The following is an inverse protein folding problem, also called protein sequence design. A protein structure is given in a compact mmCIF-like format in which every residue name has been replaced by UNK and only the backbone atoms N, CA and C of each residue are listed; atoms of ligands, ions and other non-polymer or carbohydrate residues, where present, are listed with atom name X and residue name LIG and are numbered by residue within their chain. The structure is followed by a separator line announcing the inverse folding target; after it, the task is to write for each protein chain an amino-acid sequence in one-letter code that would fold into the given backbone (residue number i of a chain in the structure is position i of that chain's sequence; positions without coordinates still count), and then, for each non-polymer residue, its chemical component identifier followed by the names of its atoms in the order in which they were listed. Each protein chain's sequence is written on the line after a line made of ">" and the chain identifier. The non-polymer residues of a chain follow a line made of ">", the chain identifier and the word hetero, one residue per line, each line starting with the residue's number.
data_IF_238555685035
#
_entry.id   IF_238555685035
#
_cell.length_a   1.000
_cell.length_b   1.000
_cell.length_c   1.000
_cell.angle_alpha   90.00
_cell.angle_beta   90.00
_cell.angle_gamma   90.00
#
_symmetry.space_group_name_H-M   'P 1'
#
loop_
_entity.id
_entity.type
_entity.pdbx_description
1 polymer ?
#
# COMPACT_ATOMS: atom_id res chain seq x y z
N UNK A 1 19.19 -2.74 15.55
CA UNK A 1 18.80 -2.57 14.36
C UNK A 1 17.40 -1.81 14.37
N UNK A 2 17.38 -0.59 13.61
CA UNK A 2 16.12 -0.04 13.99
C UNK A 2 15.51 -0.28 12.35
N UNK A 3 14.09 -1.00 12.86
CA UNK A 3 13.22 -1.66 11.73
C UNK A 3 11.90 -0.45 11.38
N UNK A 4 11.97 -0.60 9.96
CA UNK A 4 10.65 0.69 9.45
C UNK A 4 9.77 -0.39 8.75
N UNK A 5 8.74 -0.17 8.98
CA UNK A 5 7.86 -0.63 8.06
C UNK A 5 6.57 0.03 7.34
N UNK A 6 6.53 0.13 5.69
CA UNK A 6 6.59 0.89 4.60
C UNK A 6 4.85 0.19 4.86
N UNK A 7 4.42 -0.69 5.00
CA UNK A 7 2.62 -0.95 4.96
C UNK A 7 1.93 -1.82 6.18
N UNK A 8 1.42 -0.45 6.68
CA UNK A 8 0.62 -0.88 7.26
C UNK A 8 -0.75 -0.15 7.44
N UNK A 9 -1.79 -0.89 7.69
CA UNK A 9 -3.23 -0.58 7.71
C UNK A 9 -4.10 0.08 8.75
N UNK A 10 -4.59 1.39 9.15
CA UNK A 10 -5.23 1.51 10.19
C UNK A 10 -7.02 2.73 9.68
N UNK A 11 -7.71 1.96 10.83
CA UNK A 11 -9.04 2.74 10.64
C UNK A 11 -9.62 3.41 12.01
N UNK A 12 -10.23 4.57 11.71
CA UNK A 12 -11.19 4.91 12.91
C UNK A 12 -11.21 3.68 13.94
N UNK A 13 -11.13 3.93 15.71
CA UNK A 13 -11.52 2.97 16.56
C UNK A 13 -13.15 2.04 15.69
N UNK A 14 -14.29 2.94 15.76
CA UNK A 14 -15.20 2.87 15.14
C UNK A 14 -15.22 1.66 14.34
N UNK A 15 -14.63 1.63 13.28
CA UNK A 15 -14.99 1.47 12.21
C UNK A 15 -13.56 0.21 11.99
N UNK A 16 -12.69 -0.32 13.12
CA UNK A 16 -11.59 -1.07 12.94
C UNK A 16 -11.86 -2.77 13.10
N UNK A 17 -12.92 -2.87 13.69
CA UNK A 17 -13.10 -3.67 13.62
C UNK A 17 -13.70 -4.75 12.48
N UNK A 18 -14.47 -3.75 12.26
CA UNK A 18 -15.68 -4.08 11.20
C UNK A 18 -14.44 -4.13 9.33
N UNK A 19 -13.84 -3.18 9.48
CA UNK A 19 -12.91 -2.87 8.54
C UNK A 19 -11.59 -4.17 8.46
N UNK A 20 -11.23 -4.88 9.46
CA UNK A 20 -10.76 -6.28 9.53
C UNK A 20 -11.34 -7.54 9.27
N UNK A 21 -12.96 -7.10 9.67
CA UNK A 21 -13.45 -8.30 9.53
C UNK A 21 -13.60 -8.11 7.79
N UNK A 22 -14.33 -6.94 7.05
CA UNK A 22 -14.39 -6.74 5.87
C UNK A 22 -13.44 -7.27 4.84
N UNK A 23 -11.87 -6.82 5.67
CA UNK A 23 -10.64 -7.14 4.52
C UNK A 23 -10.40 -8.51 4.61
N UNK A 24 -10.47 -9.08 5.55
CA UNK A 24 -10.64 -10.77 5.88
C UNK A 24 -11.71 -11.57 4.86
N UNK A 25 -12.79 -11.18 5.07
CA UNK A 25 -14.12 -11.58 4.16
C UNK A 25 -13.44 -11.58 2.56
N UNK A 26 -13.17 -10.43 2.03
CA UNK A 26 -12.28 -10.39 0.71
C UNK A 26 -11.55 -11.17 0.45
N UNK A 27 -10.65 -11.26 1.18
CA UNK A 27 -9.37 -12.13 1.07
C UNK A 27 -9.45 -13.84 1.21
N UNK A 28 -10.77 -13.94 1.97
CA UNK A 28 -10.99 -14.88 2.71
C UNK A 28 -10.01 -15.92 3.53
N UNK A 29 -9.30 -15.04 4.45
CA UNK A 29 -8.54 -14.95 5.50
C UNK A 29 -9.29 -14.47 7.26
N UNK A 30 -9.16 -15.20 7.81
CA UNK A 30 -9.85 -14.54 9.38
C UNK A 30 -8.88 -13.61 10.36
N UNK A 31 -8.96 -12.31 10.17
CA UNK A 31 -8.54 -11.04 10.67
C UNK A 31 -9.15 -10.85 12.16
N UNK A 32 -8.55 -11.36 13.67
CA UNK A 32 -8.93 -11.36 14.97
C UNK A 32 -8.20 -9.66 15.15
N UNK A 33 -7.66 -8.89 14.58
CA UNK A 33 -6.69 -8.30 15.11
C UNK A 33 -7.74 -6.60 14.56
N UNK A 34 -7.99 -5.99 15.52
CA UNK A 34 -8.63 -4.31 15.25
C UNK A 34 -7.33 -3.58 14.76
N UNK A 35 -7.81 -2.79 13.44
CA UNK A 35 -7.22 -2.49 12.33
C UNK A 35 -7.04 -0.89 12.94
N UNK A 36 -6.71 -0.27 14.33
CA UNK A 36 -6.76 1.04 14.68
C UNK A 36 -4.96 1.04 14.74
N UNK A 37 -4.83 2.26 15.68
CA UNK A 37 -3.53 3.09 15.96
C UNK A 37 -3.12 2.55 16.91
N UNK A 38 -3.46 2.55 18.30
CA UNK A 38 -3.06 1.80 19.80
C UNK A 38 -2.74 0.76 18.97
N UNK A 39 -3.46 -0.76 18.81
CA UNK A 39 -3.49 -1.76 18.15
C UNK A 39 -2.02 -1.74 17.54
N UNK A 40 -1.65 -1.01 16.41
CA UNK A 40 -0.58 -1.07 15.72
C UNK A 40 0.49 -0.56 16.41
N UNK A 41 0.51 0.30 17.53
CA UNK A 41 1.92 0.51 17.87
C UNK A 41 2.48 0.06 19.26
N UNK A 42 1.07 -0.73 19.67
CA UNK A 42 1.26 -2.05 20.35
C UNK A 42 2.26 -3.44 19.99
N UNK A 43 1.68 -3.94 18.72
CA UNK A 43 2.36 -4.64 18.03
C UNK A 43 3.39 -4.33 17.81
N UNK A 44 3.74 -3.08 17.05
CA UNK A 44 5.39 -2.57 16.70
C UNK A 44 6.10 -2.50 17.97
N UNK A 45 6.07 -2.46 19.14
CA UNK A 45 6.63 -1.98 19.96
C UNK A 45 7.34 -3.44 20.19
N UNK A 46 6.47 -4.39 20.24
CA UNK A 46 6.22 -5.81 20.55
C UNK A 46 7.77 -6.17 19.44
N UNK A 47 7.50 -5.84 18.23
CA UNK A 47 8.46 -6.23 17.28
C UNK A 47 9.77 -5.82 17.11
N UNK A 48 9.88 -4.54 17.84
CA UNK A 48 11.00 -3.50 17.86
C UNK A 48 10.68 -2.92 16.43
N UNK A 49 9.61 -2.76 15.97
CA UNK A 49 9.48 -1.66 14.82
C UNK A 49 9.27 -0.32 15.53
N UNK A 50 10.30 1.12 14.83
CA UNK A 50 10.26 2.30 15.36
C UNK A 50 9.77 2.64 14.64
N UNK A 51 9.51 2.74 13.27
CA UNK A 51 9.23 3.58 12.19
C UNK A 51 8.35 2.43 11.79
N UNK A 52 6.61 3.11 10.98
CA UNK A 52 5.65 2.97 10.14
C UNK A 52 5.15 3.59 9.69
N UNK A 53 4.95 3.59 8.18
CA UNK A 53 3.97 4.10 7.47
C UNK A 53 2.52 3.35 7.40
N UNK A 54 1.55 4.55 7.96
CA UNK A 54 0.39 3.86 7.70
C UNK A 54 -0.70 4.33 7.01
N UNK A 55 -1.70 3.78 6.39
CA UNK A 55 -2.46 4.18 5.32
C UNK A 55 -3.77 3.66 5.31
N UNK A 56 -4.86 4.19 4.36
CA UNK A 56 -6.08 3.19 4.15
C UNK A 56 -6.61 3.46 2.38
N UNK A 57 -7.34 2.63 2.15
CA UNK A 57 -7.71 3.04 0.66
C UNK A 57 -9.56 3.65 0.65
N UNK A 58 -9.69 4.80 0.24
CA UNK A 58 -11.13 5.20 -0.18
C UNK A 58 -11.26 4.27 -1.29
N UNK A 59 -12.52 3.65 -0.90
CA UNK A 59 -12.77 2.60 -2.14
C UNK A 59 -13.35 3.66 -3.36
N UNK A 60 -13.98 5.23 -3.32
CA UNK A 60 -14.76 5.84 -3.89
C UNK A 60 -14.31 7.23 -3.36
N UNK A 61 -14.41 8.24 -4.72
CA UNK A 61 -14.55 9.63 -4.58
C UNK A 61 -14.88 10.23 -3.16
N UNK A 62 -16.02 10.05 -2.57
CA UNK A 62 -16.52 10.81 -1.76
C UNK A 62 -16.13 9.99 -0.12
N UNK A 63 -14.93 9.33 0.14
CA UNK A 63 -14.29 8.55 1.35
C UNK A 63 -13.26 9.52 1.63
N UNK A 64 -12.74 10.12 -0.06
CA UNK A 64 -11.11 10.33 0.58
C UNK A 64 -10.95 10.98 1.29
N UNK A 65 -11.56 12.44 1.01
CA UNK A 65 -11.29 13.55 2.06
C UNK A 65 -11.48 13.50 3.13
N UNK A 66 -12.33 12.64 3.68
CA UNK A 66 -12.48 11.89 5.40
C UNK A 66 -11.49 10.62 5.72
N UNK A 67 -10.92 10.01 4.92
CA UNK A 67 -9.88 8.69 4.82
C UNK A 67 -7.95 9.97 5.45
N UNK A 68 -8.31 10.83 4.30
CA UNK A 68 -7.16 11.64 4.67
C UNK A 68 -6.85 12.79 5.91
N UNK A 69 -7.78 12.86 6.17
CA UNK A 69 -8.07 13.46 7.22
C UNK A 69 -7.76 13.08 8.62
N UNK A 70 -8.47 11.86 8.53
CA UNK A 70 -8.18 10.50 9.85
C UNK A 70 -6.85 10.28 9.71
N UNK A 71 -6.28 10.48 8.51
CA UNK A 71 -4.61 9.65 8.47
C UNK A 71 -3.94 10.69 9.17
N UNK A 72 -4.22 11.80 8.47
CA UNK A 72 -2.93 13.03 9.48
C UNK A 72 -3.25 13.00 10.78
N UNK A 73 -4.59 12.84 11.52
CA UNK A 73 -4.80 13.03 12.61
C UNK A 73 -4.49 12.03 13.56
N UNK A 74 -4.36 10.70 12.77
CA UNK A 74 -4.13 9.28 13.64
C UNK A 74 -2.78 9.56 13.63
N UNK A 75 -1.69 9.78 12.89
CA UNK A 75 -0.03 10.11 13.35
C UNK A 75 0.54 11.16 14.14
N UNK A 76 -1.07 12.44 14.59
CA UNK A 76 -0.52 13.41 14.66
C UNK A 76 -0.09 12.83 16.60
N UNK A 77 1.33 13.54 17.01
CA UNK A 77 2.10 13.16 18.34
C UNK A 77 2.45 11.58 18.54
N UNK A 78 2.34 10.68 17.24
CA UNK A 78 3.04 9.40 17.21
C UNK A 78 4.59 9.62 16.27
N UNK A 79 5.49 9.83 17.19
CA UNK A 79 7.00 9.61 16.54
C UNK A 79 6.92 8.88 16.11
N UNK A 80 7.77 8.80 14.70
CA UNK A 80 8.30 7.80 13.85
C UNK A 80 7.23 7.10 12.85
N UNK A 81 6.28 7.46 13.15
CA UNK A 81 4.81 7.29 12.28
C UNK A 81 4.57 8.63 11.21
N UNK A 82 4.49 7.86 9.94
CA UNK A 82 3.84 8.47 9.02
C UNK A 82 2.26 7.84 8.31
N UNK A 83 2.12 9.02 7.54
CA UNK A 83 0.59 8.54 6.77
C UNK A 83 1.10 8.92 5.44
N UNK A 84 0.84 7.75 4.69
CA UNK A 84 0.23 8.12 3.07
C UNK A 84 -1.26 8.30 3.25
N UNK A 85 -1.83 8.73 2.21
CA UNK A 85 -3.10 9.38 2.05
C UNK A 85 -4.03 8.34 0.83
N UNK A 86 -4.96 8.77 0.59
CA UNK A 86 -5.60 8.01 -0.46
C UNK A 86 -6.05 8.95 -1.64
N UNK A 87 -6.10 8.45 -2.79
CA UNK A 87 -6.45 9.05 -3.86
C UNK A 87 -7.91 8.03 -4.79
N UNK A 88 -8.84 8.62 -5.41
CA UNK A 88 -9.50 8.01 -5.96
C UNK A 88 -9.06 8.44 -7.98
N UNK A 89 -8.53 7.84 -8.49
CA UNK A 89 -7.80 8.32 -9.18
C UNK A 89 -8.97 8.34 -10.36
N UNK A 90 -8.94 9.39 -11.03
CA UNK A 90 -9.77 10.72 -12.18
C UNK A 90 -10.89 11.23 -11.37
N UNK A 91 -11.04 11.13 -9.92
CA UNK A 91 -12.04 11.69 -9.36
C UNK A 91 -11.70 13.57 -9.26
N UNK A 92 -13.11 13.90 -9.54
CA UNK A 92 -12.96 15.44 -9.66
C UNK A 92 -12.12 16.01 -8.64
N UNK A 93 -11.81 17.53 -8.85
CA UNK A 93 -10.79 18.02 -7.69
C UNK A 93 -9.83 17.11 -7.12
N UNK A 94 -9.09 16.57 -7.74
CA UNK A 94 -8.08 15.39 -7.52
C UNK A 94 -6.71 16.57 -7.56
N UNK A 95 -6.21 17.67 -8.11
CA UNK A 95 -5.14 18.63 -7.99
C UNK A 95 -5.68 19.15 -6.47
N UNK A 96 -6.60 19.73 -6.00
CA UNK A 96 -7.23 20.42 -4.87
C UNK A 96 -6.75 19.57 -3.70
N UNK A 97 -7.40 17.98 -3.91
CA UNK A 97 -6.96 16.94 -2.51
C UNK A 97 -5.94 16.72 -2.32
N UNK A 98 -4.75 16.61 -3.82
CA UNK A 98 -3.57 16.70 -3.60
C UNK A 98 -2.47 17.33 -3.08
N UNK A 99 -2.81 18.85 -3.11
CA UNK A 99 -2.31 19.93 -2.12
C UNK A 99 -2.88 19.83 -1.17
N UNK A 100 -4.03 19.85 -0.68
CA UNK A 100 -4.91 19.31 0.96
C UNK A 100 -3.83 18.52 1.71
N UNK A 101 -3.45 17.17 0.82
CA UNK A 101 -3.21 16.07 1.32
C UNK A 101 -1.41 16.48 1.97
N UNK A 102 -0.71 16.95 1.31
CA UNK A 102 0.81 17.79 1.56
C UNK A 102 0.59 19.02 2.63
N UNK A 103 -0.71 19.40 2.71
CA UNK A 103 -1.20 20.72 4.01
C UNK A 103 -1.06 19.85 4.83
N UNK A 104 -2.12 19.30 4.95
CA UNK A 104 -2.01 17.72 6.07
C UNK A 104 -0.92 16.92 6.79
N UNK A 105 0.04 17.21 6.05
CA UNK A 105 1.30 16.06 6.45
C UNK A 105 1.71 14.77 5.77
N UNK A 106 0.76 14.51 4.87
CA UNK A 106 0.55 13.00 4.26
C UNK A 106 2.22 13.12 3.09
N UNK A 107 2.46 12.09 3.23
CA UNK A 107 4.02 12.00 2.86
C UNK A 107 3.92 10.97 1.25
N UNK A 108 2.76 10.31 0.93
CA UNK A 108 2.61 9.27 -0.20
C UNK A 108 1.33 9.09 -0.58
N UNK A 109 0.91 7.96 -1.27
CA UNK A 109 -0.72 7.54 -1.34
C UNK A 109 -0.49 6.04 -1.60
N UNK A 110 -1.33 5.73 -0.84
CA UNK A 110 -1.94 3.89 -0.85
C UNK A 110 -3.04 4.25 -2.07
N UNK A 111 -2.30 3.40 -2.99
CA UNK A 111 -3.78 2.85 -3.97
C UNK A 111 -3.94 1.89 -4.02
N UNK A 112 -5.82 1.38 -4.10
CA UNK A 112 -6.21 -0.44 -3.76
C UNK A 112 -6.69 -0.69 -5.17
N UNK A 113 -6.38 -1.04 -6.57
CA UNK A 113 -7.60 -1.06 -7.64
C UNK A 113 -8.45 -2.20 -7.30
N UNK A 114 -8.18 -2.90 -6.58
CA UNK A 114 -9.27 -4.04 -6.78
C UNK A 114 -10.46 -3.80 -5.68
N UNK A 115 -10.05 -2.59 -4.58
CA UNK A 115 -10.84 -2.48 -3.67
C UNK A 115 -11.97 -1.14 -4.68
N UNK A 116 -11.16 -0.23 -4.92
CA UNK A 116 -11.46 0.64 -5.80
C UNK A 116 -12.21 0.13 -7.36
N UNK A 117 -11.87 -1.17 -7.34
CA UNK A 117 -12.54 -1.58 -9.16
C UNK A 117 -12.30 -0.84 -10.47
N UNK A 118 -11.22 -0.08 -9.92
CA UNK A 118 -10.50 0.90 -11.16
C UNK A 118 -8.66 -0.12 -11.32
N UNK A 119 -8.65 0.02 -12.93
CA UNK A 119 -7.36 -0.92 -13.20
C UNK A 119 -6.09 0.22 -12.69
N UNK A 120 -5.13 0.11 -12.52
CA UNK A 120 -3.92 1.03 -12.39
C UNK A 120 -3.70 1.99 -13.57
N UNK A 121 -3.29 1.17 -14.46
CA UNK A 121 -3.49 1.91 -15.62
C UNK A 121 -4.90 2.74 -16.55
N UNK A 122 -5.63 2.92 -16.10
CA UNK A 122 -7.28 3.09 -16.83
C UNK A 122 -7.05 4.44 -16.85
N UNK A 123 -7.48 4.86 -18.15
CA UNK A 123 -7.49 6.18 -18.95
C UNK A 123 -7.83 7.37 -18.01
N UNK A 124 -8.79 7.21 -17.27
CA UNK A 124 -9.40 8.01 -16.43
C UNK A 124 -8.14 8.61 -15.06
N UNK A 125 -7.43 7.56 -15.26
CA UNK A 125 -6.60 8.17 -13.42
C UNK A 125 -5.22 8.71 -14.02
N UNK A 126 -5.13 8.70 -15.53
CA UNK A 126 -3.74 8.89 -15.83
C UNK A 126 -3.21 10.65 -15.28
N UNK A 127 -4.25 11.69 -15.76
CA UNK A 127 -3.94 13.08 -15.08
C UNK A 127 -3.49 12.75 -13.89
N UNK A 128 -4.33 12.40 -12.61
CA UNK A 128 -4.31 12.05 -11.50
C UNK A 128 -2.73 11.65 -10.95
N UNK A 129 -2.37 10.48 -11.77
CA UNK A 129 -0.80 10.16 -11.29
C UNK A 129 0.39 10.68 -11.91
N UNK A 130 -0.13 11.77 -12.79
CA UNK A 130 0.79 12.68 -13.66
C UNK A 130 0.70 13.88 -12.48
N UNK A 131 -0.29 14.22 -11.67
CA UNK A 131 0.04 15.22 -10.71
C UNK A 131 0.61 14.81 -9.50
N UNK A 132 0.47 13.53 -9.02
CA UNK A 132 1.06 13.11 -8.09
C UNK A 132 2.96 12.65 -8.47
N UNK A 133 3.16 12.36 -9.51
CA UNK A 133 4.17 12.22 -10.42
C UNK A 133 5.27 14.18 -9.98
N UNK A 134 4.50 15.23 -10.22
CA UNK A 134 4.75 16.64 -10.23
C UNK A 134 4.95 17.13 -8.94
N UNK A 135 4.09 16.15 -7.95
CA UNK A 135 4.21 16.33 -6.67
C UNK A 135 5.48 15.37 -5.83
N UNK A 136 6.13 14.63 -6.14
CA UNK A 136 7.19 13.83 -6.02
C UNK A 136 6.65 12.84 -4.92
N UNK A 137 5.60 12.65 -4.41
CA UNK A 137 5.17 11.71 -3.92
C UNK A 137 4.60 9.90 -4.54
N UNK A 138 5.64 9.13 -3.21
CA UNK A 138 5.29 7.80 -3.67
C UNK A 138 3.60 7.25 -3.61
N UNK A 139 3.78 6.30 -5.10
CA UNK A 139 2.95 5.48 -4.68
C UNK A 139 2.87 4.54 -4.32
N UNK A 140 2.13 4.08 -3.24
CA UNK A 140 2.10 2.13 -2.57
C UNK A 140 0.68 1.78 -3.56
N UNK A 141 1.45 0.84 -4.74
CA UNK A 141 0.45 -0.18 -4.94
C UNK A 141 -0.14 -1.40 -4.41
N UNK A 142 -1.57 -1.70 -4.08
CA UNK A 142 -1.76 -3.00 -3.69
C UNK A 142 -1.68 -3.66 -5.75
N UNK A 143 -0.55 -4.69 -5.09
CA UNK A 143 -0.40 -5.68 -6.55
C UNK A 143 -0.56 -7.02 -6.78
N UNK A 144 -2.03 -7.69 -7.57
CA UNK A 144 -2.18 -8.77 -8.16
C UNK A 144 -3.59 -9.20 -7.18
N UNK A 145 -3.72 -10.01 -7.55
CA UNK A 145 -5.15 -10.52 -7.34
C UNK A 145 -5.52 -11.66 -8.40
N UNK A 146 -5.31 -12.70 -8.27
CA UNK A 146 -5.36 -13.83 -9.25
C UNK A 146 -7.28 -14.05 -9.44
N UNK A 147 -8.19 -13.39 -8.59
CA UNK A 147 -9.61 -13.26 -9.03
C UNK A 147 -9.56 -12.17 -10.08
N UNK A 148 -9.08 -11.05 -9.80
CA UNK A 148 -9.01 -10.06 -10.98
C UNK A 148 -8.17 -9.18 -12.16
N UNK A 149 -7.69 -8.47 -12.64
CA UNK A 149 -7.05 -7.67 -13.20
C UNK A 149 -6.95 -6.47 -12.95
N UNK A 150 -7.66 -5.74 -12.22
CA UNK A 150 -6.92 -4.06 -11.91
C UNK A 150 -5.65 -3.56 -11.50
N UNK A 151 -4.91 -4.58 -10.74
CA UNK A 151 -3.67 -4.48 -10.28
C UNK A 151 -2.72 -5.32 -10.62
N UNK A 152 -2.59 -5.99 -11.99
CA UNK A 152 -1.70 -6.57 -12.47
C UNK A 152 -0.44 -6.50 -12.82
N UNK A 153 0.64 -6.82 -12.60
CA UNK A 153 1.88 -6.59 -13.11
C UNK A 153 2.15 -5.42 -14.15
N UNK A 154 1.11 -6.07 -15.25
CA UNK A 154 1.76 -5.38 -16.43
C UNK A 154 0.88 -4.47 -17.09
N UNK A 155 -0.37 -3.77 -16.20
CA UNK A 155 -0.96 -2.80 -15.54
C UNK A 155 0.20 -2.09 -15.28
N UNK A 156 1.05 -2.09 -13.99
CA UNK A 156 1.81 -0.77 -13.51
C UNK A 156 2.62 -0.43 -14.66
N UNK A 157 3.21 -1.67 -15.45
CA UNK A 157 4.12 -1.44 -16.19
C UNK A 157 3.56 -0.09 -17.44
N UNK A 158 2.44 -0.72 -17.92
CA UNK A 158 1.41 0.34 -18.78
C UNK A 158 1.64 1.63 -18.43
N UNK A 159 0.99 1.97 -16.72
CA UNK A 159 1.09 3.40 -16.16
C UNK A 159 2.66 3.89 -15.73
N UNK A 160 3.31 2.98 -15.69
CA UNK A 160 5.04 3.78 -15.75
C UNK A 160 5.42 4.12 -17.47
N UNK A 161 5.46 3.60 -18.37
CA UNK A 161 5.46 4.29 -19.43
C UNK A 161 4.31 5.33 -19.74
N UNK A 162 3.52 5.66 -19.27
CA UNK A 162 2.81 6.99 -19.59
C UNK A 162 3.04 8.29 -18.54
N UNK A 163 3.97 7.40 -17.75
CA UNK A 163 4.14 8.71 -16.40
C UNK A 163 5.39 8.16 -15.76
N UNK A 164 6.36 7.95 -16.43
CA UNK A 164 8.04 7.11 -15.87
C UNK A 164 8.21 7.97 -15.13
N UNK A 165 7.85 9.19 -14.07
CA UNK A 165 8.52 10.43 -13.04
C UNK A 165 7.87 9.76 -11.82
N UNK A 166 6.52 8.38 -11.84
CA UNK A 166 5.94 8.13 -10.76
C UNK A 166 6.29 6.99 -10.02
N UNK A 167 6.86 7.61 -8.94
CA UNK A 167 7.64 7.26 -7.72
C UNK A 167 6.68 5.74 -7.38
N UNK A 168 6.88 4.75 -7.23
CA UNK A 168 5.86 3.38 -7.11
C UNK A 168 6.83 2.56 -6.69
N UNK A 169 5.44 1.87 -5.43
CA UNK A 169 6.29 0.85 -4.64
C UNK A 169 4.76 -0.18 -5.03
N UNK A 170 5.11 -1.42 -5.63
CA UNK A 170 4.65 -2.66 -5.84
C UNK A 170 4.31 -3.50 -4.82
N UNK A 171 3.49 -3.60 -4.34
CA UNK A 171 3.00 -4.31 -2.52
C UNK A 171 3.14 -6.16 -3.33
N UNK A 172 3.17 -6.77 -2.12
CA UNK A 172 3.82 -8.23 -1.63
C UNK A 172 4.18 -8.77 -3.10
N UNK A 173 5.76 -8.56 -2.73
CA UNK A 173 6.60 -8.74 -4.23
C UNK A 173 5.88 -8.66 -5.43
N UNK A 174 5.15 -7.66 -5.70
CA UNK A 174 4.27 -7.17 -6.88
C UNK A 174 3.44 -8.35 -7.43
N UNK A 175 2.90 -8.64 -6.66
CA UNK A 175 1.54 -9.38 -7.43
C UNK A 175 0.99 -10.90 -6.06
N UNK A 176 0.57 -10.44 -5.05
CA UNK A 176 -0.20 -11.01 -4.49
C UNK A 176 -1.19 -12.24 -5.12
N UNK A 177 -0.74 -13.43 -4.54
CA UNK A 177 -1.11 -14.38 -5.42
C UNK A 177 -0.92 -14.82 -6.80
N UNK A 178 -0.15 -13.95 -7.06
CA UNK A 178 0.16 -13.93 -8.83
C UNK A 178 1.76 -13.79 -8.82
N UNK A 179 2.24 -14.21 -7.88
CA UNK A 179 3.85 -13.95 -7.64
C UNK A 179 4.52 -14.74 -8.94
N UNK A 180 4.29 -16.01 -9.64
CA UNK A 180 5.04 -16.38 -10.96
C UNK A 180 4.41 -15.47 -11.96
N UNK A 181 3.50 -14.28 -12.13
CA UNK A 181 3.34 -13.54 -13.02
C UNK A 181 4.13 -12.32 -12.91
N UNK A 182 4.36 -12.32 -11.43
CA UNK A 182 4.80 -11.24 -11.38
C UNK A 182 6.38 -11.33 -11.23
N UNK A 183 7.01 -12.34 -11.11
CA UNK A 183 8.17 -12.74 -11.18
C UNK A 183 8.84 -13.17 -12.69
N UNK A 184 7.89 -12.98 -13.29
CA UNK A 184 8.11 -13.20 -15.14
C UNK A 184 7.72 -12.00 -15.57
N UNK A 185 7.05 -11.41 -15.16
CA UNK A 185 7.05 -9.69 -15.76
C UNK A 185 7.42 -8.55 -14.51
N UNK A 186 8.45 -8.52 -14.49
CA UNK A 186 9.43 -7.58 -13.48
C UNK A 186 9.23 -6.36 -14.11
N UNK A 187 8.71 -5.42 -13.24
CA UNK A 187 8.47 -3.54 -13.00
C UNK A 187 10.06 -3.05 -13.10
N UNK A 188 9.92 -2.11 -13.74
CA UNK A 188 11.32 -1.42 -14.31
C UNK A 188 12.32 -1.37 -13.11
N UNK A 189 13.63 -0.76 -12.98
CA UNK A 189 14.67 -0.81 -12.39
C UNK A 189 14.38 0.61 -11.12
N UNK A 190 13.16 1.09 -10.98
CA UNK A 190 12.93 2.70 -10.50
C UNK A 190 11.99 2.32 -9.37
N UNK A 191 11.26 0.71 -9.27
CA UNK A 191 10.20 0.70 -8.18
C UNK A 191 11.03 -0.42 -7.46
N UNK A 192 10.29 0.08 -5.94
CA UNK A 192 10.54 -0.40 -5.10
C UNK A 192 9.31 -2.01 -5.18
N UNK A 193 9.80 -2.88 -4.60
CA UNK A 193 9.03 -3.98 -3.89
C UNK A 193 8.49 -4.03 -2.55
N UNK A 194 7.61 -4.20 -1.54
CA UNK A 194 7.43 -4.57 -0.36
C UNK A 194 7.56 -5.79 -0.29
N UNK A 195 7.68 -6.62 1.01
CA UNK A 195 7.77 -7.84 1.30
C UNK A 195 6.78 -8.16 1.88
N UNK A 196 5.36 -7.66 2.16
CA UNK A 196 4.47 -7.89 2.99
C UNK A 196 3.28 -9.03 2.50
N UNK A 197 2.72 -9.50 3.20
CA UNK A 197 1.72 -10.95 3.09
C UNK A 197 2.59 -12.02 1.66
N UNK A 198 3.48 -11.78 1.93
CA UNK A 198 4.22 -13.01 0.43
C UNK A 198 5.27 -13.73 1.13
N UNK A 199 6.03 -13.96 2.44
CA UNK A 199 7.06 -14.56 3.08
C UNK A 199 6.54 -16.05 3.94
N UNK A 200 5.52 -15.71 4.16
CA UNK A 200 4.71 -16.62 5.09
C UNK A 200 3.62 -17.61 3.94
N UNK A 201 3.61 -16.82 2.67
CA UNK A 201 2.66 -17.59 1.77
C UNK A 201 3.29 -18.36 0.36
N UNK A 202 4.38 -18.22 0.10
CA UNK A 202 5.42 -18.83 -0.80
C UNK A 202 6.43 -19.45 -0.37
N UNK A 203 7.06 -20.33 -0.72
CA UNK A 203 8.19 -21.48 -0.70
C UNK A 203 9.44 -20.47 -0.85
N UNK A 204 10.82 -21.13 0.12
CA UNK A 204 11.73 -20.00 0.27
C UNK A 204 12.05 -20.06 -1.30
N UNK A 205 12.78 -20.87 -2.11
CA UNK A 205 12.64 -20.96 -3.52
C UNK A 205 12.22 -19.76 -4.38
N UNK A 206 11.12 -19.79 -4.34
CA UNK A 206 10.64 -18.68 -5.03
C UNK A 206 10.88 -17.21 -4.38
N UNK A 207 10.80 -17.29 -3.39
CA UNK A 207 11.30 -16.15 -2.67
C UNK A 207 13.15 -15.60 -2.84
N UNK A 208 14.09 -16.32 -2.42
CA UNK A 208 15.31 -16.24 -3.64
C UNK A 208 15.48 -16.05 -4.62
N UNK A 209 14.38 -16.36 -5.79
CA UNK A 209 14.34 -16.21 -7.28
C UNK A 209 14.07 -14.68 -6.82
N UNK A 210 12.94 -14.37 -6.44
CA UNK A 210 12.31 -12.70 -6.67
C UNK A 210 14.04 -11.78 -5.77
N UNK A 211 14.53 -12.77 -4.98
CA UNK A 211 15.78 -11.83 -4.43
C UNK A 211 16.46 -11.28 -5.42
N UNK A 212 16.79 -12.37 -5.82
CA UNK A 212 18.30 -12.37 -6.87
C UNK A 212 18.03 -11.95 -8.52
N UNK A 213 16.84 -11.69 -8.96
CA UNK A 213 16.03 -11.30 -10.20
C UNK A 213 15.40 -9.61 -9.76
N UNK A 214 15.59 -9.23 -8.20
CA UNK A 214 14.81 -7.62 -7.67
C UNK A 214 16.46 -6.67 -7.91
N UNK A 215 16.98 -7.76 -6.51
CA UNK A 215 18.24 -6.94 -5.96
C UNK A 215 17.84 -6.98 -4.43
N UNK A 216 18.31 -6.82 -3.56
CA UNK A 216 18.26 -6.50 -1.85
C UNK A 216 17.75 -4.97 -1.85
N UNK A 217 18.79 -4.40 -2.90
CA UNK A 217 18.19 -2.69 -2.46
C UNK A 217 17.12 -2.08 -3.09
N UNK A 218 16.20 -2.94 -3.83
CA UNK A 218 14.88 -2.92 -4.11
C UNK A 218 14.07 -3.67 -3.70
N UNK A 219 14.08 -4.24 -2.13
CA UNK A 219 12.99 -4.32 -1.44
C UNK A 219 12.95 -3.50 -0.24
N UNK A 220 11.82 -3.77 0.26
CA UNK A 220 11.40 -2.85 1.59
C UNK A 220 10.61 -3.90 2.33
N UNK A 221 10.60 -3.71 3.90
CA UNK A 221 9.84 -4.59 4.67
C UNK A 221 8.68 -3.52 4.60
N UNK A 222 7.50 -4.39 4.73
CA UNK A 222 6.03 -4.15 5.32
C UNK A 222 5.40 -5.07 5.58
N UNK A 223 4.41 -5.01 6.72
CA UNK A 223 3.71 -6.20 7.41
C UNK A 223 2.12 -6.31 6.37
N UNK A 224 1.15 -5.17 6.32
CA UNK A 224 -0.07 -5.19 5.92
C UNK A 224 -0.75 -5.90 7.01
N UNK A 225 -0.02 -5.01 7.93
CA UNK A 225 -1.08 -4.79 9.37
C UNK A 225 -2.75 -4.45 8.71
N UNK A 226 -3.46 -4.54 9.21
CA UNK A 226 -3.99 -6.12 10.22
C UNK A 226 -4.13 -7.39 9.73
N UNK A 227 -3.41 -7.78 8.78
CA UNK A 227 -3.72 -9.15 8.00
C UNK A 227 -2.67 -9.83 8.35
N UNK A 228 -1.52 -9.58 8.92
CA UNK A 228 -0.28 -10.48 9.83
C UNK A 228 0.24 -9.24 11.10
N UNK A 229 0.18 -9.85 12.06
CA UNK A 229 1.10 -9.03 13.50
C UNK A 229 2.84 -8.71 12.68
N UNK A 230 3.38 -7.36 12.97
CA UNK A 230 4.71 -7.32 12.77
C UNK A 230 5.26 -8.25 12.78
N UNK A 231 5.31 -9.10 13.97
CA UNK A 231 5.84 -10.28 14.67
C UNK A 231 5.78 -11.50 14.02
N UNK A 232 4.84 -12.10 13.12
CA UNK A 232 4.80 -12.88 11.76
C UNK A 232 5.22 -12.67 10.68
N UNK A 233 5.70 -11.42 9.99
CA UNK A 233 6.32 -10.82 9.14
C UNK A 233 8.16 -10.92 8.90
N UNK A 234 8.40 -10.59 10.36
CA UNK A 234 9.59 -10.19 10.78
C UNK A 234 10.43 -12.08 10.86
#
# INVERSE_FOLDING_TARGET
>A
MKIADIHAHIFPEKLAEKASHSIGSFYGVSIEREADMPRLCAEDKLAGITRCVVSNSATNASQVQNANTFLAEAVRGHDGYLAFGTIYPGMDGFEEELDRMLELGLRGIKIHPDFQKLAIDDERGIETYKAIARRDLPVLFHMGDDRYDFSSPERLTNLLRRVPELRAVAAHFGGWRSWPRSLAHLQPESVLYDTSSTLGMIDRELVLRFIDKIGPDRLIFGTDFPMWSPKEEL
#
